data_IF_682171665074
#
_entry.id   IF_682171665074
#
_cell.length_a   1.000
_cell.length_b   1.000
_cell.length_c   1.000
_cell.angle_alpha   90.00
_cell.angle_beta   90.00
_cell.angle_gamma   90.00
#
_symmetry.space_group_name_H-M   'P 1'
#
loop_
_entity.id
_entity.type
_entity.pdbx_description
1 polymer ?
#
# COMPACT_ATOMS: atom_id res chain seq x y z
N UNK A 1 -37.33 1.82 33.21
CA UNK A 1 -35.85 1.53 33.65
C UNK A 1 -35.39 -0.20 32.84
N UNK A 2 -34.68 -0.16 32.03
CA UNK A 2 -33.82 -0.98 30.59
C UNK A 2 -34.01 -1.80 30.99
N UNK A 3 -34.33 -3.17 29.86
CA UNK A 3 -34.20 -4.07 29.14
C UNK A 3 -32.79 -4.12 28.33
N UNK A 4 -31.61 -4.41 28.41
CA UNK A 4 -31.26 -5.58 27.00
C UNK A 4 -30.96 -4.84 25.56
N UNK A 5 -29.81 -4.26 25.51
CA UNK A 5 -29.22 -4.67 24.13
C UNK A 5 -29.23 -5.95 23.37
N UNK A 6 -29.10 -5.76 21.94
CA UNK A 6 -28.33 -6.05 21.49
C UNK A 6 -28.29 -5.64 19.93
N UNK A 7 -27.24 -5.49 18.75
CA UNK A 7 -25.93 -4.64 18.45
C UNK A 7 -26.15 -4.26 17.65
N UNK A 8 -24.73 -3.43 16.86
CA UNK A 8 -24.50 -2.08 15.62
C UNK A 8 -24.50 -2.98 14.69
N UNK A 9 -25.56 -3.36 13.45
CA UNK A 9 -25.40 -4.48 12.81
C UNK A 9 -24.79 -3.92 11.00
N UNK A 10 -24.16 -2.94 11.26
CA UNK A 10 -23.56 -1.99 9.49
C UNK A 10 -22.30 -1.73 9.77
N UNK A 11 -21.25 -1.78 10.84
CA UNK A 11 -19.72 -1.37 11.21
C UNK A 11 -19.17 -2.59 11.41
N UNK A 12 -19.89 -3.78 10.87
CA UNK A 12 -19.74 -5.65 11.01
C UNK A 12 -18.92 -6.07 9.74
N UNK A 13 -19.56 -5.15 8.23
CA UNK A 13 -19.12 -6.02 7.32
C UNK A 13 -17.93 -6.46 6.89
N UNK A 14 -17.28 -4.90 6.53
CA UNK A 14 -15.77 -4.91 6.69
C UNK A 14 -14.63 -5.36 7.49
N UNK A 15 -14.92 -5.21 8.81
CA UNK A 15 -14.25 -5.52 9.85
C UNK A 15 -14.50 -7.38 10.62
N UNK A 16 -15.90 -7.85 10.22
CA UNK A 16 -15.81 -8.59 9.98
C UNK A 16 -15.77 -9.93 9.42
N UNK A 17 -15.45 -9.34 8.21
CA UNK A 17 -14.73 -9.69 6.72
C UNK A 17 -13.37 -10.19 6.86
N UNK A 18 -12.64 -9.24 7.61
CA UNK A 18 -11.26 -9.44 8.36
C UNK A 18 -11.17 -10.09 9.24
N UNK A 19 -12.28 -10.26 10.14
CA UNK A 19 -12.62 -11.27 11.65
C UNK A 19 -12.60 -12.48 11.27
N UNK A 20 -13.92 -12.56 10.09
CA UNK A 20 -14.50 -14.16 9.80
C UNK A 20 -12.54 -14.50 8.87
N UNK A 21 -12.00 -13.90 8.06
CA UNK A 21 -11.05 -14.57 7.97
C UNK A 21 -9.52 -14.92 8.92
N UNK A 22 -9.94 -14.45 9.85
CA UNK A 22 -8.70 -15.31 11.23
C UNK A 22 -9.59 -16.18 11.83
N UNK A 23 -10.80 -16.00 12.02
CA UNK A 23 -11.79 -16.46 13.63
C UNK A 23 -12.68 -17.67 13.15
N UNK A 24 -13.00 -17.69 12.00
CA UNK A 24 -13.85 -18.84 11.63
C UNK A 24 -13.01 -19.50 10.18
N UNK A 25 -12.28 -19.12 8.98
CA UNK A 25 -11.42 -19.57 8.42
C UNK A 25 -10.42 -20.58 9.23
N UNK A 26 -9.73 -20.34 9.97
CA UNK A 26 -8.61 -21.07 10.14
C UNK A 26 -9.05 -22.57 10.95
N UNK A 27 -10.67 -22.18 12.23
CA UNK A 27 -11.30 -23.57 12.62
C UNK A 27 -12.06 -24.16 11.82
N UNK A 28 -12.05 -23.63 10.52
CA UNK A 28 -13.10 -24.53 9.63
C UNK A 28 -12.44 -24.81 8.33
N UNK A 29 -10.93 -24.64 8.24
CA UNK A 29 -10.04 -25.46 7.30
C UNK A 29 -9.45 -26.70 8.37
N UNK A 30 -9.80 -26.39 9.66
CA UNK A 30 -9.48 -27.92 10.68
C UNK A 30 -10.29 -28.58 10.48
N UNK A 31 -11.93 -28.23 10.36
CA UNK A 31 -13.05 -29.40 10.10
C UNK A 31 -13.24 -29.90 9.02
N UNK A 32 -12.58 -29.35 7.60
CA UNK A 32 -12.77 -29.40 6.11
C UNK A 32 -11.94 -30.32 6.20
N UNK A 33 -10.65 -30.23 6.86
CA UNK A 33 -9.16 -31.21 6.52
C UNK A 33 -9.84 -32.57 7.20
N UNK A 34 -10.49 -32.95 8.07
CA UNK A 34 -11.08 -33.87 8.58
C UNK A 34 -12.08 -34.62 8.15
N UNK A 35 -13.23 -34.12 7.54
CA UNK A 35 -14.45 -34.55 6.68
C UNK A 35 -14.30 -34.34 5.30
N UNK A 36 -13.71 -34.18 4.64
CA UNK A 36 -13.11 -33.92 3.24
C UNK A 36 -11.41 -35.12 3.01
N UNK A 37 -10.95 -35.23 3.66
CA UNK A 37 -9.64 -35.67 3.66
C UNK A 37 -9.82 -37.52 4.63
N UNK A 38 -11.03 -38.21 4.35
CA UNK A 38 -9.83 -39.19 5.57
C UNK A 38 -8.41 -39.94 5.39
N UNK A 39 -7.76 -40.14 6.38
CA UNK A 39 -6.55 -40.53 6.20
C UNK A 39 -6.62 -41.88 5.78
N UNK A 40 -5.86 -41.79 4.48
CA UNK A 40 -5.72 -43.03 3.72
C UNK A 40 -4.65 -43.33 4.42
N UNK A 41 -4.74 -44.66 5.03
CA UNK A 41 -4.05 -45.65 5.36
C UNK A 41 -3.41 -46.26 4.65
N UNK A 42 -1.73 -45.89 4.44
CA UNK A 42 -1.01 -46.15 3.25
C UNK A 42 -1.63 -48.01 3.22
N UNK A 43 -1.99 -48.63 2.20
CA UNK A 43 -1.83 -49.88 1.81
C UNK A 43 -0.77 -49.74 1.21
N UNK A 44 0.12 -50.81 1.88
CA UNK A 44 1.56 -50.99 1.76
C UNK A 44 0.93 -52.17 0.43
N UNK A 45 1.30 -51.59 -0.49
CA UNK A 45 1.44 -52.01 -1.84
C UNK A 45 2.51 -53.15 -1.58
N UNK A 46 2.20 -54.59 -1.63
CA UNK A 46 3.08 -56.00 -1.58
C UNK A 46 3.83 -56.08 -2.70
N UNK A 47 5.02 -55.35 -3.17
CA UNK A 47 5.75 -55.52 -4.00
C UNK A 47 5.89 -57.60 -4.90
N UNK A 48 5.29 -57.56 -5.60
CA UNK A 48 5.57 -58.34 -6.44
C UNK A 48 6.59 -58.67 -7.55
N UNK A 49 7.86 -59.16 -7.51
CA UNK A 49 9.00 -58.96 -8.08
C UNK A 49 8.97 -58.96 -9.06
N UNK A 50 9.70 -57.90 -9.82
CA UNK A 50 9.84 -57.44 -10.96
C UNK A 50 11.39 -57.05 -10.66
N UNK A 51 12.47 -58.38 -12.01
CA UNK A 51 14.02 -58.17 -11.77
C UNK A 51 14.34 -56.60 -12.61
N UNK A 52 14.37 -55.26 -11.71
CA UNK A 52 14.68 -53.95 -11.86
C UNK A 52 16.35 -54.12 -12.82
N UNK A 53 15.91 -54.17 -14.15
CA UNK A 53 17.30 -53.48 -14.49
C UNK A 53 17.67 -52.18 -14.22
N UNK A 54 18.52 -51.80 -13.38
CA UNK A 54 18.54 -50.76 -13.06
C UNK A 54 19.27 -49.90 -13.98
N UNK A 55 18.20 -49.01 -14.73
CA UNK A 55 18.75 -48.18 -15.77
C UNK A 55 18.97 -46.77 -14.70
N UNK A 56 20.30 -46.33 -14.97
CA UNK A 56 20.07 -45.10 -14.78
C UNK A 56 19.48 -44.06 -14.52
N UNK A 57 19.54 -43.01 -13.66
CA UNK A 57 18.01 -41.71 -14.19
C UNK A 57 18.61 -41.44 -15.04
N UNK A 58 18.37 -40.40 -16.07
CA UNK A 58 18.67 -39.98 -17.50
C UNK A 58 19.04 -38.84 -16.48
N UNK A 59 20.55 -37.95 -16.56
CA UNK A 59 20.95 -37.02 -16.00
C UNK A 59 19.87 -35.52 -16.42
N UNK A 60 19.65 -34.94 -15.65
CA UNK A 60 18.73 -33.69 -15.91
C UNK A 60 19.54 -32.78 -16.59
N UNK A 61 20.98 -32.86 -16.63
CA UNK A 61 21.85 -31.99 -17.66
C UNK A 61 22.25 -32.63 -18.91
N UNK A 62 21.81 -33.56 -18.95
CA UNK A 62 21.85 -33.71 -20.82
C UNK A 62 20.82 -33.24 -21.35
N UNK A 63 19.91 -33.06 -20.93
CA UNK A 63 18.61 -32.18 -22.05
C UNK A 63 19.12 -31.15 -23.00
N UNK A 64 18.59 -31.17 -23.66
CA UNK A 64 18.85 -29.74 -24.38
C UNK A 64 18.09 -28.35 -24.07
N UNK A 65 18.80 -27.13 -24.00
CA UNK A 65 18.47 -26.29 -23.18
C UNK A 65 16.96 -25.71 -22.90
N UNK A 66 15.94 -26.03 -24.36
CA UNK A 66 14.65 -25.69 -24.14
C UNK A 66 13.71 -26.68 -23.37
N UNK A 67 13.89 -28.21 -23.57
CA UNK A 67 13.59 -28.93 -22.58
C UNK A 67 13.92 -28.92 -20.92
N UNK A 68 15.01 -28.12 -20.89
CA UNK A 68 15.50 -27.70 -19.39
C UNK A 68 14.85 -26.67 -19.13
N UNK A 69 14.71 -25.33 -19.61
CA UNK A 69 13.75 -24.42 -19.38
C UNK A 69 12.57 -24.88 -18.75
N UNK A 70 11.87 -25.06 -20.12
CA UNK A 70 10.75 -25.71 -19.36
C UNK A 70 10.48 -26.58 -18.43
N UNK A 71 10.94 -27.50 -18.27
CA UNK A 71 10.67 -28.50 -17.11
C UNK A 71 11.26 -27.16 -15.36
N UNK A 72 12.58 -26.77 -15.72
CA UNK A 72 12.76 -25.76 -14.68
C UNK A 72 12.03 -24.81 -13.88
N UNK A 73 11.05 -23.93 -15.79
CA UNK A 73 10.13 -23.31 -15.04
C UNK A 73 8.61 -23.54 -14.64
N UNK A 74 8.34 -25.14 -15.16
CA UNK A 74 7.40 -25.69 -13.94
C UNK A 74 7.28 -26.54 -12.60
N UNK A 75 8.97 -26.80 -11.93
CA UNK A 75 9.20 -26.93 -11.21
C UNK A 75 8.82 -26.10 -9.78
N UNK A 76 7.93 -26.97 -8.82
CA UNK A 76 7.69 -25.91 -7.80
C UNK A 76 8.60 -24.63 -7.13
N UNK A 77 9.01 -23.61 -6.50
CA UNK A 77 10.12 -22.75 -6.03
C UNK A 77 10.49 -23.39 -5.18
N UNK A 78 10.17 -24.23 -4.38
CA UNK A 78 11.03 -24.44 -3.10
C UNK A 78 11.96 -25.79 -3.81
N UNK A 79 11.26 -26.81 -4.70
CA UNK A 79 12.41 -27.80 -5.90
C UNK A 79 13.60 -26.97 -6.48
N UNK A 80 12.98 -26.06 -7.11
CA UNK A 80 13.87 -25.74 -7.91
C UNK A 80 14.75 -24.75 -7.00
N UNK A 81 14.74 -24.58 -5.61
CA UNK A 81 15.96 -23.87 -5.05
C UNK A 81 16.67 -25.17 -4.07
N UNK A 82 15.69 -26.14 -3.82
CA UNK A 82 16.40 -27.27 -3.71
C UNK A 82 17.56 -27.96 -4.46
N UNK A 83 17.19 -27.91 -5.72
CA UNK A 83 17.97 -28.09 -7.43
C UNK A 83 19.46 -27.00 -7.19
N UNK A 84 19.22 -26.02 -6.71
CA UNK A 84 20.54 -25.51 -7.43
C UNK A 84 20.94 -25.31 -5.93
N UNK A 85 20.37 -25.36 -4.95
CA UNK A 85 21.52 -25.70 -3.48
C UNK A 85 22.40 -27.43 -3.51
N UNK A 86 21.60 -28.20 -4.11
CA UNK A 86 21.94 -29.82 -4.31
C UNK A 86 24.17 -29.93 -4.69
N UNK A 87 24.52 -29.11 -6.19
CA UNK A 87 25.85 -28.97 -6.23
C UNK A 87 25.83 -27.45 -7.04
N UNK A 88 27.12 -27.57 -7.62
CA UNK A 88 27.32 -26.95 -8.20
C UNK A 88 27.64 -26.86 -9.65
N UNK A 89 27.11 -27.64 -9.87
CA UNK A 89 26.20 -28.41 -11.29
C UNK A 89 25.21 -27.83 -12.06
N UNK A 90 24.19 -28.49 -10.81
CA UNK A 90 22.48 -28.32 -10.67
C UNK A 90 22.65 -26.59 -10.60
N UNK A 91 23.24 -25.34 -9.81
CA UNK A 91 23.07 -24.28 -9.71
C UNK A 91 23.92 -23.42 -11.22
N UNK A 92 24.93 -23.88 -11.98
CA UNK A 92 25.48 -23.60 -13.11
C UNK A 92 24.46 -23.68 -14.13
N UNK A 93 23.76 -24.79 -13.92
CA UNK A 93 22.68 -25.09 -14.93
C UNK A 93 21.77 -24.28 -14.92
N UNK A 94 21.10 -24.08 -13.79
CA UNK A 94 19.64 -23.56 -14.06
C UNK A 94 20.09 -21.95 -13.78
N UNK A 95 21.15 -21.48 -13.32
CA UNK A 95 21.60 -20.10 -13.69
C UNK A 95 21.91 -19.58 -15.40
N UNK A 96 21.69 -20.41 -15.77
CA UNK A 96 22.06 -20.34 -17.21
C UNK A 96 20.63 -20.32 -17.86
N UNK A 97 19.88 -20.74 -17.42
CA UNK A 97 18.37 -20.68 -17.95
C UNK A 97 17.94 -19.55 -18.49
N UNK A 98 16.85 -19.34 -19.01
CA UNK A 98 16.17 -18.23 -19.60
C UNK A 98 14.80 -18.52 -18.51
N UNK A 99 14.16 -18.21 -17.25
CA UNK A 99 13.36 -18.65 -16.73
C UNK A 99 12.17 -17.63 -16.34
N UNK A 100 10.97 -17.23 -16.84
CA UNK A 100 9.94 -16.31 -16.76
C UNK A 100 9.78 -15.69 -15.64
N UNK A 101 9.21 -14.48 -15.47
CA UNK A 101 9.15 -13.78 -14.69
C UNK A 101 7.87 -13.74 -14.04
N UNK A 102 7.66 -14.28 -12.73
CA UNK A 102 6.42 -14.88 -12.11
C UNK A 102 6.13 -14.88 -10.53
N UNK A 103 7.05 -13.98 -9.77
CA UNK A 103 7.35 -13.64 -8.40
C UNK A 103 7.45 -12.26 -8.26
N UNK A 104 7.37 -11.88 -7.23
CA UNK A 104 7.34 -10.85 -6.36
C UNK A 104 8.38 -10.89 -5.54
N UNK A 105 9.75 -9.96 -5.23
CA UNK A 105 10.42 -10.06 -4.34
C UNK A 105 10.28 -9.05 -3.06
N UNK A 106 10.57 -9.27 -1.88
CA UNK A 106 10.85 -8.50 -0.25
C UNK A 106 11.93 -8.67 0.13
N UNK A 107 12.78 -7.52 0.41
CA UNK A 107 13.81 -7.64 0.91
C UNK A 107 13.15 -6.85 2.27
N UNK A 108 12.88 -7.83 3.83
CA UNK A 108 13.05 -7.92 5.04
C UNK A 108 14.42 -7.48 5.41
N UNK A 109 14.30 -6.36 6.26
CA UNK A 109 15.28 -5.66 7.14
C UNK A 109 14.82 -5.11 8.38
N UNK A 110 15.27 -5.76 9.43
CA UNK A 110 15.32 -5.94 11.08
C UNK A 110 16.01 -6.37 11.67
N UNK A 111 16.08 -5.42 13.04
CA UNK A 111 17.40 -5.67 13.66
C UNK A 111 16.60 -6.20 15.12
N UNK A 112 16.41 -7.69 14.94
CA UNK A 112 15.83 -8.35 16.55
C UNK A 112 16.22 -8.29 17.88
N UNK A 113 17.39 -7.63 18.06
CA UNK A 113 17.82 -7.23 19.24
C UNK A 113 18.90 -8.39 19.35
N UNK A 114 18.97 -9.82 18.79
CA UNK A 114 19.73 -10.91 18.91
C UNK A 114 20.71 -10.26 17.25
N UNK A 115 20.14 -10.01 16.79
CA UNK A 115 21.11 -9.91 15.58
C UNK A 115 20.06 -8.84 14.19
N UNK A 116 20.58 -8.68 13.29
CA UNK A 116 20.54 -7.65 11.77
C UNK A 116 19.84 -9.05 11.15
N UNK A 117 18.61 -8.71 10.65
CA UNK A 117 17.71 -9.87 9.79
C UNK A 117 17.62 -9.05 8.56
N UNK A 118 18.18 -9.56 7.54
CA UNK A 118 18.18 -9.25 5.99
C UNK A 118 17.58 -10.29 4.97
N UNK A 119 16.55 -10.69 5.18
CA UNK A 119 15.70 -11.73 4.15
C UNK A 119 14.84 -11.37 3.23
N UNK A 120 15.18 -12.65 2.31
CA UNK A 120 14.49 -12.53 1.26
C UNK A 120 13.26 -13.02 0.97
N UNK A 121 11.78 -12.07 0.57
CA UNK A 121 11.01 -12.94 0.77
C UNK A 121 10.53 -12.91 -0.42
N UNK A 122 10.11 -14.07 -1.10
CA UNK A 122 10.23 -14.35 -2.73
C UNK A 122 8.47 -14.82 -2.75
N UNK A 123 7.44 -14.31 -3.19
CA UNK A 123 6.19 -14.88 -3.29
C UNK A 123 5.45 -14.80 -4.68
N UNK A 124 4.21 -15.26 -4.73
CA UNK A 124 3.53 -15.08 -5.63
C UNK A 124 1.98 -14.59 -5.38
N UNK A 125 1.36 -13.72 -6.56
CA UNK A 125 -0.11 -13.21 -6.22
C UNK A 125 -0.94 -14.53 -5.75
N UNK A 126 -0.66 -15.70 -5.75
CA UNK A 126 -1.57 -16.65 -5.09
C UNK A 126 -1.68 -16.98 -3.86
N UNK A 127 -0.56 -16.15 -2.84
CA UNK A 127 -0.46 -16.14 -1.69
C UNK A 127 0.39 -17.21 -1.42
N UNK A 128 1.49 -18.00 -2.23
CA UNK A 128 2.49 -18.86 -1.76
C UNK A 128 3.95 -18.44 -1.44
N UNK A 129 4.18 -18.04 -0.48
CA UNK A 129 5.43 -17.38 -0.30
C UNK A 129 6.14 -18.64 0.80
N UNK A 130 8.00 -18.07 0.24
CA UNK A 130 9.03 -18.76 1.27
C UNK A 130 10.11 -17.39 1.33
N UNK A 131 10.70 -17.48 2.55
CA UNK A 131 12.18 -16.94 2.80
C UNK A 131 12.98 -17.37 2.88
N UNK A 132 13.84 -17.28 2.37
CA UNK A 132 15.32 -17.21 2.13
C UNK A 132 16.11 -16.36 2.92
N UNK A 133 16.48 -17.23 4.40
CA UNK A 133 17.47 -16.79 5.56
C UNK A 133 18.73 -16.01 5.24
N UNK A 134 19.20 -15.02 5.54
CA UNK A 134 20.64 -14.63 5.04
C UNK A 134 21.55 -14.24 5.38
N UNK A 135 21.52 -14.72 7.21
CA UNK A 135 21.75 -14.27 8.48
C UNK A 135 22.26 -15.36 9.20
N UNK A 136 22.28 -15.36 10.40
CA UNK A 136 22.62 -16.24 11.30
C UNK A 136 21.60 -15.89 12.41
N UNK A 137 20.32 -17.12 11.69
CA UNK A 137 19.13 -17.79 12.19
C UNK A 137 19.52 -18.52 13.53
N UNK A 138 18.43 -17.69 14.76
CA UNK A 138 18.28 -18.05 15.84
C UNK A 138 16.78 -18.88 15.73
N UNK A 139 16.24 -19.52 16.32
CA UNK A 139 15.00 -20.95 15.85
C UNK A 139 13.94 -19.84 16.24
N UNK A 140 13.75 -18.85 16.27
CA UNK A 140 12.27 -18.01 16.96
C UNK A 140 11.63 -17.22 15.76
N UNK A 141 11.44 -18.51 14.75
CA UNK A 141 10.38 -17.74 13.55
C UNK A 141 8.98 -18.73 13.95
N UNK A 142 7.70 -18.03 14.16
CA UNK A 142 6.72 -18.85 14.70
C UNK A 142 6.18 -19.91 13.52
N UNK A 143 5.58 -21.24 13.99
CA UNK A 143 6.30 -22.66 13.64
C UNK A 143 5.48 -22.48 12.05
N UNK A 144 4.45 -21.55 11.32
CA UNK A 144 4.03 -21.37 10.44
C UNK A 144 5.02 -20.73 9.02
N UNK A 145 6.24 -20.12 9.23
CA UNK A 145 6.62 -19.21 8.35
C UNK A 145 7.88 -20.41 8.13
N UNK A 146 7.97 -21.20 6.76
CA UNK A 146 9.30 -22.05 6.80
C UNK A 146 10.76 -20.92 6.13
N UNK A 147 11.44 -21.08 6.66
CA UNK A 147 12.54 -20.36 5.84
C UNK A 147 13.78 -21.29 5.77
N UNK A 148 14.06 -21.17 4.52
CA UNK A 148 14.77 -21.94 3.76
C UNK A 148 16.39 -20.94 4.44
N UNK A 149 17.48 -21.64 5.03
CA UNK A 149 18.51 -21.80 4.98
C UNK A 149 20.07 -22.08 3.62
N UNK A 150 20.18 -21.20 3.45
CA UNK A 150 21.36 -21.28 2.39
C UNK A 150 22.84 -20.93 2.37
N UNK A 151 23.36 -21.79 3.54
CA UNK A 151 25.09 -21.75 3.80
C UNK A 151 25.80 -21.59 2.59
N UNK A 152 25.42 -22.55 1.51
CA UNK A 152 26.51 -22.37 0.55
C UNK A 152 26.55 -21.13 -0.35
N UNK A 153 25.49 -20.35 -0.13
CA UNK A 153 25.70 -18.78 -0.88
C UNK A 153 26.11 -17.67 0.02
N UNK A 154 26.18 -17.81 1.66
CA UNK A 154 26.69 -16.90 2.90
C UNK A 154 27.67 -16.96 3.63
N UNK A 155 28.54 -15.97 4.04
CA UNK A 155 29.78 -16.30 4.29
C UNK A 155 29.84 -15.52 5.94
N UNK A 156 30.51 -16.53 6.49
CA UNK A 156 30.28 -16.40 7.61
C UNK A 156 30.98 -15.39 9.06
N UNK A 157 32.02 -14.82 7.74
CA UNK A 157 32.47 -13.16 8.42
C UNK A 157 32.20 -11.73 7.17
N UNK A 158 31.19 -11.64 6.96
CA UNK A 158 30.85 -10.94 6.31
C UNK A 158 29.42 -10.38 7.12
N UNK A 159 28.60 -9.38 7.03
CA UNK A 159 27.76 -8.86 7.56
C UNK A 159 26.73 -9.50 7.26
N UNK A 160 25.14 -9.35 7.72
CA UNK A 160 24.09 -9.71 6.97
C UNK A 160 23.78 -9.54 5.63
N UNK A 161 24.38 -7.84 5.52
CA UNK A 161 23.62 -6.89 4.28
C UNK A 161 24.28 -8.06 2.70
N UNK A 162 25.75 -7.80 3.28
CA UNK A 162 26.56 -8.16 2.73
C UNK A 162 26.10 -9.70 2.03
N UNK A 163 25.92 -10.53 2.75
CA UNK A 163 25.36 -12.06 2.74
C UNK A 163 23.48 -11.94 1.70
N UNK A 164 23.38 -11.21 2.12
CA UNK A 164 21.71 -10.53 1.40
C UNK A 164 22.15 -10.40 0.15
N UNK A 165 22.75 -8.91 -0.28
CA UNK A 165 23.46 -9.03 -1.68
C UNK A 165 23.77 -10.05 -2.68
N UNK A 166 24.61 -10.87 -1.84
CA UNK A 166 24.94 -12.05 -2.83
C UNK A 166 24.20 -13.13 -3.37
N UNK A 167 23.05 -13.72 -1.95
CA UNK A 167 22.19 -14.33 -2.18
C UNK A 167 20.92 -13.82 -2.93
N UNK A 168 20.49 -12.67 -3.16
CA UNK A 168 19.50 -12.21 -4.08
C UNK A 168 20.10 -11.93 -5.43
N UNK A 169 22.09 -12.01 -5.47
CA UNK A 169 21.99 -11.85 -7.42
C UNK A 169 21.75 -13.33 -7.87
N UNK A 170 21.89 -14.29 -6.56
CA UNK A 170 21.56 -15.62 -7.06
C UNK A 170 20.05 -15.93 -7.01
N UNK A 171 18.64 -15.68 -6.18
CA UNK A 171 17.62 -15.64 -6.25
C UNK A 171 16.67 -14.48 -7.36
N UNK A 172 17.24 -13.57 -7.67
CA UNK A 172 17.23 -13.05 -8.82
C UNK A 172 17.61 -13.36 -10.41
N UNK A 173 18.11 -14.53 -10.26
CA UNK A 173 18.26 -15.32 -11.47
C UNK A 173 17.52 -16.40 -11.54
N UNK A 174 16.93 -17.52 -10.09
CA UNK A 174 16.21 -18.56 -10.15
C UNK A 174 15.21 -18.04 -10.41
N UNK A 175 14.74 -16.76 -9.61
CA UNK A 175 13.10 -16.45 -9.71
C UNK A 175 13.23 -15.20 -9.81
N UNK A 176 12.94 -15.09 -11.43
CA UNK A 176 13.16 -13.79 -12.38
C UNK A 176 11.67 -12.78 -11.44
N UNK A 177 12.34 -11.16 -11.25
CA UNK A 177 10.87 -10.81 -10.97
C UNK A 177 11.24 -9.53 -11.72
N UNK A 178 10.11 -8.40 -11.94
CA UNK A 178 9.63 -7.31 -12.44
C UNK A 178 9.46 -6.33 -11.07
N UNK A 179 9.00 -7.42 -9.77
CA UNK A 179 8.74 -6.59 -8.52
C UNK A 179 9.24 -6.78 -7.78
N UNK A 180 10.47 -5.36 -7.13
CA UNK A 180 11.15 -5.88 -6.18
C UNK A 180 10.95 -4.78 -4.62
N UNK A 181 10.09 -4.95 -3.49
CA UNK A 181 9.65 -4.19 -2.66
C UNK A 181 10.51 -4.39 -1.09
N UNK A 182 10.86 -3.35 -0.63
CA UNK A 182 11.27 -3.54 0.78
C UNK A 182 10.17 -3.53 1.73
N UNK A 183 10.69 -4.49 3.06
CA UNK A 183 9.74 -4.37 3.84
C UNK A 183 11.15 -3.64 5.29
N UNK A 184 10.68 -2.90 5.69
CA UNK A 184 11.70 -1.73 7.01
C UNK A 184 11.12 -1.88 8.49
N UNK A 185 11.39 -3.11 9.34
CA UNK A 185 11.55 -2.97 10.57
C UNK A 185 12.02 -2.08 11.32
N UNK A 186 12.94 -2.30 12.67
CA UNK A 186 13.41 -1.66 13.36
C UNK A 186 14.77 -1.94 12.70
N UNK A 187 15.43 -0.39 12.48
CA UNK A 187 16.98 -0.62 11.89
C UNK A 187 17.47 0.40 11.59
N UNK A 188 19.26 0.28 12.21
CA UNK A 188 19.94 1.48 12.37
C UNK A 188 20.20 2.13 11.03
N UNK A 189 20.39 3.45 10.74
CA UNK A 189 20.77 4.29 9.80
C UNK A 189 21.54 3.44 8.72
N UNK A 190 22.52 3.54 9.35
CA UNK A 190 23.93 2.47 8.12
C UNK A 190 23.52 1.16 7.74
N UNK A 191 22.48 0.71 8.35
CA UNK A 191 22.14 -0.54 7.22
C UNK A 191 21.10 -0.22 6.34
N UNK A 192 20.38 0.75 6.59
CA UNK A 192 19.28 1.59 5.43
C UNK A 192 19.75 1.92 4.12
N UNK A 193 21.14 2.76 4.64
CA UNK A 193 22.22 3.25 3.72
C UNK A 193 22.81 2.55 2.88
N UNK A 194 23.34 1.42 3.22
CA UNK A 194 23.93 -0.08 2.48
C UNK A 194 22.98 -0.81 1.25
N UNK A 195 21.55 -0.54 1.80
CA UNK A 195 20.42 -1.40 1.38
C UNK A 195 20.28 -0.28 0.16
N UNK A 196 19.31 0.78 0.34
CA UNK A 196 19.17 2.14 -0.89
C UNK A 196 20.13 2.43 -1.42
N UNK A 197 21.75 1.94 -1.55
CA UNK A 197 23.15 2.60 -2.20
C UNK A 197 23.34 0.71 -2.70
N UNK A 198 22.67 0.11 -2.65
CA UNK A 198 22.94 -1.47 -3.40
C UNK A 198 22.43 -1.15 -4.78
N UNK A 199 23.01 -1.49 -6.00
CA UNK A 199 22.76 -1.29 -7.01
C UNK A 199 21.81 -2.40 -7.64
N UNK A 200 21.78 -3.60 -7.30
CA UNK A 200 21.12 -4.79 -7.30
C UNK A 200 19.54 -4.39 -6.64
N UNK A 201 19.37 -3.67 -5.34
CA UNK A 201 18.11 -3.30 -5.10
C UNK A 201 17.42 -1.62 -5.41
N UNK A 202 18.77 -0.90 -6.73
CA UNK A 202 18.06 0.08 -6.90
C UNK A 202 16.56 0.27 -7.37
N UNK A 203 16.30 -0.46 -8.15
CA UNK A 203 15.00 -0.87 -8.99
C UNK A 203 13.66 -1.10 -7.98
N UNK A 204 13.35 -0.64 -6.61
CA UNK A 204 12.46 -0.95 -5.95
C UNK A 204 11.61 -0.42 -5.88
N UNK A 205 10.29 -0.81 -5.70
CA UNK A 205 9.21 0.18 -5.96
C UNK A 205 8.58 0.04 -4.69
N UNK A 206 8.01 -0.73 -4.15
CA UNK A 206 7.29 -0.09 -2.87
C UNK A 206 8.87 0.01 -1.73
N UNK A 207 8.13 0.58 -0.78
CA UNK A 207 9.10 0.67 0.72
C UNK A 207 7.91 0.48 1.60
N UNK A 208 7.63 -0.47 3.00
CA UNK A 208 6.91 -0.43 3.63
C UNK A 208 7.74 -0.12 5.23
N UNK A 209 7.26 0.76 5.96
CA UNK A 209 8.10 1.20 7.39
C UNK A 209 7.14 0.29 8.40
N UNK A 210 6.96 -0.72 9.27
CA UNK A 210 6.64 -1.29 10.59
C UNK A 210 7.15 -0.60 11.66
N UNK A 211 8.29 -1.06 12.29
CA UNK A 211 8.43 -0.13 13.26
C UNK A 211 8.94 1.15 13.22
N UNK A 212 9.51 1.73 14.56
CA UNK A 212 10.09 2.64 14.50
C UNK A 212 11.41 2.44 13.83
N UNK A 213 11.92 3.38 13.26
CA UNK A 213 13.03 3.93 12.60
C UNK A 213 13.50 5.18 13.12
N UNK A 214 15.03 5.37 13.07
CA UNK A 214 15.98 6.77 13.42
C UNK A 214 15.09 7.89 12.21
N UNK A 215 15.18 9.00 12.80
CA UNK A 215 15.07 9.91 11.89
C UNK A 215 15.39 9.84 10.64
N UNK A 216 17.43 10.16 11.09
CA UNK A 216 18.16 9.92 10.07
C UNK A 216 17.76 8.87 8.95
N UNK A 217 17.78 7.87 8.99
CA UNK A 217 16.84 6.62 8.07
C UNK A 217 15.84 6.92 7.50
N UNK A 218 14.49 7.27 8.37
CA UNK A 218 13.44 7.54 7.80
C UNK A 218 13.77 8.97 6.48
N UNK A 219 14.83 10.01 7.04
CA UNK A 219 15.15 10.69 6.02
C UNK A 219 15.44 10.45 4.68
N UNK A 220 16.61 8.84 5.09
CA UNK A 220 16.92 8.51 3.51
C UNK A 220 16.48 7.82 2.90
N UNK A 221 15.09 7.23 3.83
CA UNK A 221 14.09 6.41 2.65
C UNK A 221 13.34 7.26 1.78
N UNK A 222 12.44 8.57 2.32
CA UNK A 222 12.11 9.82 2.26
C UNK A 222 13.49 10.75 0.90
N UNK A 223 14.60 10.76 1.08
CA UNK A 223 15.17 10.72 0.18
C UNK A 223 15.21 10.48 -1.22
N UNK A 224 15.06 9.34 -1.26
CA UNK A 224 15.19 7.64 -1.72
C UNK A 224 13.80 7.71 -2.80
N UNK A 225 13.01 9.09 -3.11
CA UNK A 225 12.14 8.92 -4.09
C UNK A 225 12.70 9.42 -5.33
N UNK A 226 11.90 8.33 -6.14
CA UNK A 226 11.90 8.20 -7.83
C UNK A 226 10.62 7.72 -8.06
N UNK A 227 10.27 8.14 -9.75
CA UNK A 227 9.35 8.29 -10.04
C UNK A 227 8.97 6.27 -10.25
N UNK A 228 7.47 6.54 -9.79
CA UNK A 228 6.31 4.97 -10.07
C UNK A 228 6.85 4.17 -8.49
N UNK A 229 7.75 5.08 -7.02
CA UNK A 229 7.79 4.67 -6.01
C UNK A 229 6.49 4.84 -4.90
N UNK A 230 6.43 3.86 -4.39
CA UNK A 230 5.32 3.78 -3.17
C UNK A 230 5.53 3.91 -1.78
N UNK A 231 5.33 4.27 -0.75
CA UNK A 231 5.82 4.58 0.65
C UNK A 231 4.21 4.34 1.32
N UNK A 232 4.64 3.29 2.24
CA UNK A 232 3.66 2.51 3.60
C UNK A 232 3.99 2.54 4.95
N UNK A 233 3.64 3.60 5.89
CA UNK A 233 4.03 3.61 7.04
C UNK A 233 2.63 2.95 8.11
N UNK A 234 3.24 1.72 8.52
CA UNK A 234 2.11 1.41 8.63
C UNK A 234 1.45 1.16 9.82
N UNK A 235 0.84 0.56 11.05
CA UNK A 235 0.60 1.25 12.16
C UNK A 235 1.39 1.30 13.47
N UNK A 236 2.22 0.41 13.75
CA UNK A 236 3.07 0.40 14.49
C UNK A 236 4.40 1.57 14.02
N UNK A 237 4.52 2.22 12.91
CA UNK A 237 5.41 3.17 12.36
C UNK A 237 4.95 4.40 13.32
N UNK A 238 6.29 4.79 14.19
CA UNK A 238 6.57 5.59 14.79
C UNK A 238 7.00 6.51 14.13
N UNK A 239 6.79 7.80 14.37
CA UNK A 239 7.54 9.03 13.32
C UNK A 239 8.13 9.83 15.11
N UNK A 240 9.21 10.77 14.37
CA UNK A 240 9.76 11.72 15.63
C UNK A 240 8.82 12.57 16.11
N UNK A 241 8.63 13.39 16.72
CA UNK A 241 7.94 14.60 17.35
C UNK A 241 7.98 15.50 16.32
N UNK A 242 7.19 16.48 16.02
CA UNK A 242 7.39 17.29 14.88
C UNK A 242 8.50 17.04 13.86
N UNK A 243 7.98 15.83 12.84
CA UNK A 243 8.44 14.92 11.38
C UNK A 243 8.36 15.97 10.80
N UNK A 244 9.88 16.33 9.76
CA UNK A 244 9.21 16.87 8.72
C UNK A 244 10.16 16.98 7.62
N UNK A 245 9.66 16.44 6.61
CA UNK A 245 10.47 16.24 5.40
C UNK A 245 9.94 16.90 4.13
N UNK A 246 10.64 17.81 2.86
CA UNK A 246 10.23 18.20 2.28
C UNK A 246 9.74 17.23 0.83
N UNK A 247 10.16 16.23 1.25
CA UNK A 247 9.43 14.82 0.03
C UNK A 247 9.24 14.10 0.41
N UNK A 248 8.41 14.65 1.88
CA UNK A 248 7.08 13.42 2.20
C UNK A 248 6.04 12.80 1.23
N UNK A 249 5.67 14.07 0.51
CA UNK A 249 4.32 13.79 -0.48
C UNK A 249 5.09 13.51 -1.82
N UNK A 250 6.11 12.93 -2.35
CA UNK A 250 6.97 13.35 -3.27
C UNK A 250 6.74 11.70 -3.84
N UNK A 251 5.89 10.64 -3.66
CA UNK A 251 6.18 9.16 -3.80
C UNK A 251 5.00 9.72 -4.61
N UNK A 252 4.76 8.12 -5.55
CA UNK A 252 3.65 8.29 -6.38
C UNK A 252 2.21 8.18 -5.58
N UNK A 253 2.68 7.06 -4.88
CA UNK A 253 1.70 6.95 -3.49
C UNK A 253 2.15 6.66 -2.46
N UNK A 254 1.54 7.29 -1.45
CA UNK A 254 2.16 7.35 0.67
C UNK A 254 0.42 7.09 1.31
N UNK A 255 1.23 6.13 2.30
CA UNK A 255 0.45 5.87 3.13
C UNK A 255 1.03 6.25 4.61
N UNK A 256 0.51 6.82 5.43
CA UNK A 256 0.80 7.32 6.62
C UNK A 256 -0.44 6.98 7.43
N UNK A 257 0.30 5.85 8.90
CA UNK A 257 -1.13 5.23 9.28
C UNK A 257 -1.03 6.69 10.65
N UNK A 258 -0.12 7.16 11.30
CA UNK A 258 0.60 8.45 12.18
C UNK A 258 1.02 9.25 11.88
N UNK A 259 0.02 9.95 11.05
CA UNK A 259 -0.06 11.07 10.52
C UNK A 259 -0.56 12.31 11.05
N UNK A 260 0.01 12.43 12.71
CA UNK A 260 0.05 13.32 13.57
C UNK A 260 1.11 14.83 13.17
N UNK A 261 1.95 14.09 12.80
CA UNK A 261 3.07 15.27 12.24
C UNK A 261 2.50 15.70 11.08
N UNK A 262 1.56 15.18 10.03
CA UNK A 262 1.17 15.51 8.92
C UNK A 262 0.81 16.90 9.01
N UNK A 263 0.93 18.87 8.48
CA UNK A 263 0.06 19.72 8.64
C UNK A 263 -0.77 20.17 7.24
N UNK A 264 -0.99 21.27 7.19
CA UNK A 264 -1.40 21.65 5.83
C UNK A 264 -0.67 22.24 4.63
N UNK A 265 0.94 22.82 4.99
CA UNK A 265 1.20 23.15 4.31
C UNK A 265 2.12 21.85 3.35
N UNK A 266 2.37 20.56 3.72
CA UNK A 266 2.88 19.51 3.32
C UNK A 266 2.07 18.87 2.05
N UNK A 267 0.02 19.22 2.66
CA UNK A 267 -0.44 18.83 1.31
C UNK A 267 -0.66 19.90 -0.25
N UNK A 268 -0.27 20.78 0.73
CA UNK A 268 0.14 21.82 -0.51
C UNK A 268 1.30 21.95 -0.80
N UNK A 269 1.85 21.23 -0.51
CA UNK A 269 3.52 21.10 -2.22
C UNK A 269 3.59 19.97 -2.68
N UNK A 270 2.28 19.31 -2.27
CA UNK A 270 1.93 17.99 -3.15
C UNK A 270 2.01 18.52 -4.95
N UNK A 271 2.66 17.45 -5.79
CA UNK A 271 2.57 17.45 -6.87
C UNK A 271 2.49 16.15 -8.07
N UNK A 272 1.24 15.79 -8.44
CA UNK A 272 1.22 14.71 -9.36
C UNK A 272 0.97 13.30 -8.50
N UNK A 273 0.29 13.36 -6.82
CA UNK A 273 0.55 12.16 -5.73
C UNK A 273 -0.62 11.69 -6.98
N UNK A 274 -0.72 10.34 -6.84
CA UNK A 274 -1.98 9.36 -7.36
C UNK A 274 -2.57 9.15 -5.94
N UNK A 275 -1.89 9.00 -5.07
CA UNK A 275 -2.71 8.45 -4.26
C UNK A 275 -2.28 9.35 -2.41
N UNK A 276 -2.98 9.64 -1.68
CA UNK A 276 -2.91 10.07 -0.25
C UNK A 276 -3.24 8.99 0.18
N UNK A 277 -2.87 8.29 1.66
CA UNK A 277 -3.76 7.84 2.77
C UNK A 277 -3.23 8.42 4.06
N UNK A 278 -3.80 8.94 4.99
CA UNK A 278 -3.89 9.87 6.23
C UNK A 278 -4.20 9.32 6.98
N UNK A 279 -4.27 8.52 8.12
CA UNK A 279 -5.01 7.71 9.23
C UNK A 279 -3.95 8.68 10.30
N UNK A 280 -5.16 9.20 11.47
CA UNK A 280 -4.45 9.66 12.65
C UNK A 280 -4.30 11.20 12.82
N UNK A 281 -4.81 11.96 11.90
CA UNK A 281 -4.07 12.93 11.54
C UNK A 281 -4.32 14.37 12.95
N UNK A 282 -4.18 15.31 12.78
CA UNK A 282 -4.14 16.52 13.40
C UNK A 282 -4.91 17.63 12.49
N UNK A 283 -5.30 17.48 11.26
CA UNK A 283 -5.57 18.16 10.37
C UNK A 283 -7.47 18.67 10.87
N UNK A 284 -7.99 19.84 10.39
CA UNK A 284 -9.07 20.09 10.72
C UNK A 284 -10.00 19.85 9.46
N UNK A 285 -11.37 19.89 9.82
CA UNK A 285 -12.20 20.02 8.61
C UNK A 285 -11.92 21.37 7.28
N UNK A 286 -11.50 22.47 8.14
CA UNK A 286 -11.01 23.89 7.71
C UNK A 286 -9.72 23.57 6.69
N UNK A 287 -8.76 22.61 7.55
CA UNK A 287 -7.24 22.52 6.52
C UNK A 287 -7.82 21.83 5.49
N UNK A 288 -8.48 20.55 5.41
CA UNK A 288 -8.94 19.86 4.05
C UNK A 288 -9.95 20.79 3.00
N UNK A 289 -10.33 21.75 3.74
CA UNK A 289 -11.20 22.71 2.99
C UNK A 289 -10.27 23.25 1.68
N UNK A 290 -8.99 23.82 2.97
CA UNK A 290 -8.09 24.42 2.10
C UNK A 290 -7.44 23.76 1.00
N UNK A 291 -7.14 22.56 1.21
CA UNK A 291 -6.20 21.48 0.56
C UNK A 291 -7.46 21.19 -1.08
N UNK A 292 -8.55 21.30 -0.48
CA UNK A 292 -9.45 20.43 -2.11
C UNK A 292 -9.65 21.63 -2.53
N UNK A 293 -9.89 22.70 -2.17
CA UNK A 293 -9.56 24.23 -2.90
C UNK A 293 -8.36 24.13 -3.77
N UNK A 294 -7.16 23.99 -3.36
CA UNK A 294 -5.94 24.29 -3.62
C UNK A 294 -5.87 22.97 -4.73
N UNK A 295 -6.05 21.56 -4.45
CA UNK A 295 -6.33 20.87 -5.57
C UNK A 295 -7.13 21.11 -7.09
N UNK A 296 -8.34 21.79 -7.12
CA UNK A 296 -8.96 22.29 -7.78
C UNK A 296 -8.26 23.38 -8.71
N UNK A 297 -8.08 24.61 -7.85
CA UNK A 297 -7.51 26.01 -8.43
C UNK A 297 -6.08 25.54 -8.93
N UNK A 298 -5.58 24.84 -8.54
CA UNK A 298 -3.89 24.72 -9.09
C UNK A 298 -3.76 24.05 -10.39
N UNK A 299 -3.08 24.88 -11.27
CA UNK A 299 -3.23 24.56 -12.54
C UNK A 299 -2.96 23.06 -12.96
N UNK A 300 -1.69 22.68 -12.36
CA UNK A 300 -1.52 21.20 -12.64
C UNK A 300 -2.39 20.30 -11.60
N UNK A 301 -2.56 18.73 -11.81
CA UNK A 301 -2.75 18.08 -10.75
C UNK A 301 -2.06 17.65 -9.41
N UNK A 302 -2.56 18.90 -8.63
CA UNK A 302 -1.85 18.39 -7.07
C UNK A 302 -2.05 16.69 -6.60
N UNK A 303 -3.10 16.38 -6.61
CA UNK A 303 -3.28 14.94 -6.28
C UNK A 303 -4.43 14.50 -6.99
N UNK A 304 -4.81 12.88 -7.06
CA UNK A 304 -5.97 12.40 -7.83
C UNK A 304 -7.15 12.15 -6.49
N UNK A 305 -6.29 11.30 -5.53
CA UNK A 305 -7.22 11.11 -4.92
C UNK A 305 -6.01 10.67 -3.06
N UNK A 306 -7.39 11.15 -2.41
CA UNK A 306 -6.75 11.67 -0.79
C UNK A 306 -8.10 10.44 0.03
N UNK A 307 -7.69 9.79 1.37
CA UNK A 307 -7.98 8.99 1.75
C UNK A 307 -7.58 10.17 3.21
N UNK A 308 -8.43 10.61 4.24
CA UNK A 308 -7.78 11.36 5.29
C UNK A 308 -8.91 10.99 6.37
N UNK A 309 -8.30 10.37 7.62
CA UNK A 309 -8.76 9.77 8.76
C UNK A 309 -8.32 10.90 9.77
N UNK A 310 -9.50 11.45 10.07
CA UNK A 310 -9.28 12.72 11.04
C UNK A 310 -9.53 11.80 12.34
N UNK A 311 -8.84 12.44 13.86
CA UNK A 311 -8.99 12.41 14.89
C UNK A 311 -10.25 12.10 15.48
N UNK A 312 -10.52 13.33 14.93
CA UNK A 312 -11.94 13.38 16.14
C UNK A 312 -12.95 12.88 15.37
N UNK A 313 -14.22 12.33 16.19
CA UNK A 313 -15.39 11.37 16.03
C UNK A 313 -16.28 11.73 15.15
N UNK A 314 -16.24 12.76 14.15
CA UNK A 314 -16.77 13.53 13.02
C UNK A 314 -16.58 14.73 12.35
N UNK A 315 -16.96 15.04 11.50
CA UNK A 315 -16.38 16.16 10.44
C UNK A 315 -17.63 17.46 10.84
N UNK A 316 -17.15 18.26 10.51
CA UNK A 316 -17.86 19.03 10.64
C UNK A 316 -18.18 19.66 9.11
N UNK A 317 -19.26 19.25 8.78
CA UNK A 317 -19.84 19.56 6.81
C UNK A 317 -19.70 21.38 6.50
N UNK A 318 -19.89 21.90 6.98
CA UNK A 318 -20.22 23.38 7.09
C UNK A 318 -18.54 23.68 6.94
N UNK A 319 -18.15 23.59 7.82
CA UNK A 319 -16.44 23.96 7.93
C UNK A 319 -15.68 23.20 6.60
N UNK A 320 -16.01 21.97 6.88
CA UNK A 320 -15.30 21.26 5.06
C UNK A 320 -16.23 21.93 3.92
N UNK A 321 -17.55 22.10 4.01
CA UNK A 321 -17.78 22.33 2.75
C UNK A 321 -17.83 24.07 2.31
N UNK A 322 -17.22 25.13 3.17
CA UNK A 322 -17.57 26.50 3.22
C UNK A 322 -17.24 26.73 2.01
N UNK A 323 -17.92 27.72 1.40
CA UNK A 323 -17.83 28.60 -0.26
C UNK A 323 -17.54 27.46 -1.15
N UNK A 324 -17.48 26.14 -1.02
CA UNK A 324 -18.25 25.45 -1.90
C UNK A 324 -19.55 25.09 -2.43
N UNK A 325 -19.59 24.63 -3.95
CA UNK A 325 -21.65 24.36 -4.23
C UNK A 325 -21.01 23.49 -4.41
N UNK A 326 -22.07 22.43 -3.67
CA UNK A 326 -22.46 21.15 -3.74
C UNK A 326 -23.42 20.30 -3.96
N UNK A 327 -23.83 18.81 -4.26
CA UNK A 327 -25.12 18.78 -4.40
C UNK A 327 -24.31 17.33 -3.51
N UNK A 328 -25.60 17.05 -3.08
CA UNK A 328 -25.28 15.39 -2.02
C UNK A 328 -26.02 14.37 -3.43
N UNK A 329 -25.13 13.36 -3.43
CA UNK A 329 -25.76 12.23 -4.27
C UNK A 329 -26.36 10.64 -3.37
N UNK A 330 -27.50 11.20 -3.37
CA UNK A 330 -28.39 9.62 -2.41
C UNK A 330 -28.01 8.66 -2.66
N UNK A 331 -28.23 8.49 -4.02
CA UNK A 331 -28.06 7.43 -5.22
C UNK A 331 -26.77 6.61 -4.81
N UNK A 332 -25.86 6.91 -4.43
CA UNK A 332 -24.22 6.48 -4.40
C UNK A 332 -24.37 6.21 -3.01
N UNK A 333 -25.12 6.80 -2.02
CA UNK A 333 -24.95 6.68 -0.46
C UNK A 333 -25.65 5.75 -0.23
N UNK A 334 -27.10 5.14 -1.02
CA UNK A 334 -27.36 4.01 -0.53
C UNK A 334 -27.20 2.77 -1.25
N UNK A 335 -26.25 2.89 -2.75
CA UNK A 335 -25.08 1.91 -3.29
C UNK A 335 -24.17 1.34 -2.06
N UNK A 336 -23.73 2.34 -1.09
CA UNK A 336 -22.07 2.31 -0.15
C UNK A 336 -22.51 1.77 1.23
N UNK A 337 -23.84 1.38 1.70
CA UNK A 337 -24.77 0.62 2.89
C UNK A 337 -23.84 0.95 3.98
N UNK A 338 -24.48 2.43 4.37
CA UNK A 338 -24.28 2.63 5.91
C UNK A 338 -22.94 4.10 6.03
N UNK A 339 -23.71 5.07 6.21
CA UNK A 339 -22.97 6.67 7.00
C UNK A 339 -22.06 6.88 6.16
N UNK A 340 -22.30 6.74 4.46
CA UNK A 340 -21.71 7.78 3.59
C UNK A 340 -22.65 9.28 2.74
N UNK A 341 -22.18 10.05 3.59
CA UNK A 341 -22.15 11.52 2.37
C UNK A 341 -21.67 11.60 1.24
N UNK A 342 -21.83 11.82 -0.16
CA UNK A 342 -21.44 11.48 -1.23
C UNK A 342 -22.15 12.96 -1.94
N UNK A 343 -20.87 14.04 -2.00
CA UNK A 343 -20.65 15.41 -2.31
C UNK A 343 -19.86 15.28 -3.43
N UNK A 344 -20.76 16.04 -4.79
CA UNK A 344 -19.28 16.41 -6.02
C UNK A 344 -19.84 18.11 -5.20
N UNK A 345 -18.23 18.51 -5.57
CA UNK A 345 -17.89 19.68 -5.28
C UNK A 345 -17.43 20.85 -5.98
N UNK A 346 -17.61 21.78 -6.59
CA UNK A 346 -16.94 23.08 -7.60
C UNK A 346 -17.23 24.40 -6.47
N UNK A 347 -15.90 24.75 -7.15
CA UNK A 347 -15.55 26.34 -6.98
C UNK A 347 -16.68 27.22 -7.62
N UNK A 348 -16.92 28.44 -7.21
CA UNK A 348 -17.99 29.46 -8.13
C UNK A 348 -16.98 30.14 -9.57
N UNK A 349 -15.24 30.33 -8.78
CA UNK A 349 -14.77 30.75 -9.85
C UNK A 349 -14.54 30.06 -11.28
N UNK A 350 -14.40 28.78 -10.64
CA UNK A 350 -13.78 27.94 -11.55
C UNK A 350 -15.37 27.80 -13.08
N UNK A 351 -16.35 28.15 -12.45
CA UNK A 351 -17.26 27.97 -12.81
C UNK A 351 -17.51 29.60 -13.88
N UNK A 352 -16.88 30.10 -14.21
CA UNK A 352 -16.79 31.43 -15.08
C UNK A 352 -16.19 32.18 -16.20
N UNK A 353 -14.90 30.57 -16.76
CA UNK A 353 -14.30 30.85 -17.10
C UNK A 353 -15.48 29.76 -18.68
N UNK A 354 -14.85 30.19 -19.76
CA UNK A 354 -15.30 29.54 -21.15
C UNK A 354 -15.45 28.29 -21.41
N UNK A 355 -16.36 27.54 -20.31
CA UNK A 355 -16.68 25.99 -20.74
C UNK A 355 -15.37 25.07 -20.59
N UNK A 356 -14.65 24.96 -20.61
CA UNK A 356 -13.47 23.83 -21.34
C UNK A 356 -12.76 23.71 -19.64
N UNK A 357 -12.69 24.82 -18.81
CA UNK A 357 -11.63 24.11 -17.36
C UNK A 357 -12.35 23.75 -16.53
N UNK A 358 -13.25 22.76 -16.47
CA UNK A 358 -14.64 22.73 -15.58
C UNK A 358 -13.43 21.45 -14.26
N UNK A 359 -13.10 21.99 -12.99
CA UNK A 359 -12.83 20.66 -12.26
C UNK A 359 -13.38 20.76 -10.93
N UNK A 360 -13.80 19.10 -10.34
CA UNK A 360 -15.08 19.48 -9.45
C UNK A 360 -14.38 18.03 -8.55
N UNK A 361 -14.27 18.34 -7.47
CA UNK A 361 -14.18 16.75 -6.66
C UNK A 361 -15.08 16.22 -6.05
N UNK A 362 -14.92 15.16 -6.04
CA UNK A 362 -16.02 14.10 -5.55
C UNK A 362 -15.68 13.39 -4.08
N UNK A 363 -16.72 14.47 -2.63
CA UNK A 363 -15.92 14.01 -1.94
C UNK A 363 -16.77 12.96 -0.77
N UNK A 364 -16.47 11.80 -0.27
CA UNK A 364 -17.34 11.06 0.31
C UNK A 364 -16.67 11.35 2.02
N UNK A 365 -17.92 11.59 3.41
CA UNK A 365 -17.74 11.48 3.99
C UNK A 365 -18.17 10.26 4.77
N UNK A 366 -17.73 9.74 5.78
CA UNK A 366 -18.18 8.39 6.65
C UNK A 366 -17.55 8.24 8.59
N UNK A 367 -18.14 9.17 9.13
CA UNK A 367 -17.73 9.40 10.39
C UNK A 367 -16.76 10.15 10.58
N UNK A 368 -15.50 10.30 11.10
CA UNK A 368 -14.24 10.83 10.75
C UNK A 368 -12.95 10.52 9.48
N UNK A 369 -13.53 9.58 8.34
CA UNK A 369 -13.16 9.94 7.04
C UNK A 369 -13.83 10.55 5.91
N UNK A 370 -12.85 10.67 5.63
CA UNK A 370 -13.05 12.31 4.50
C UNK A 370 -12.32 11.33 3.44
N UNK A 371 -12.84 11.01 1.95
CA UNK A 371 -12.35 10.27 0.95
C UNK A 371 -12.33 10.97 0.26
N UNK A 372 -11.56 12.26 -0.75
CA UNK A 372 -11.89 12.84 -2.03
C UNK A 372 -11.06 12.12 -2.99
N UNK A 373 -11.81 12.58 -4.69
CA UNK A 373 -11.58 12.39 -5.92
C UNK A 373 -11.21 13.88 -6.65
N UNK A 374 -10.50 13.89 -6.90
CA UNK A 374 -10.45 15.23 -8.20
C UNK A 374 -10.18 14.89 -9.34
N UNK A 375 -11.11 15.50 -9.99
CA UNK A 375 -10.88 15.19 -11.28
C UNK A 375 -10.63 16.60 -12.44
N UNK A 376 -10.17 16.24 -13.15
CA UNK A 376 -10.33 17.03 -14.58
C UNK A 376 -11.09 16.78 -15.74
N UNK A 377 -11.23 17.66 -16.33
CA UNK A 377 -12.50 17.55 -17.58
C UNK A 377 -12.15 16.11 -18.80
N UNK A 378 -10.57 16.16 -18.81
CA UNK A 378 -10.60 14.88 -20.17
C UNK A 378 -11.04 13.72 -19.40
N UNK A 379 -11.29 12.69 -18.17
CA UNK A 379 -11.37 12.03 -17.44
C UNK A 379 -12.77 11.72 -17.01
N UNK A 380 -13.46 12.69 -17.45
CA UNK A 380 -14.82 12.19 -16.73
C UNK A 380 -16.13 12.37 -17.61
N UNK A 381 -16.17 11.47 -19.13
CA UNK A 381 -17.42 11.10 -19.52
C UNK A 381 -18.77 10.69 -19.35
N UNK A 382 -18.64 10.24 -17.96
CA UNK A 382 -19.68 9.45 -17.37
C UNK A 382 -20.37 10.46 -16.45
N UNK A 383 -19.40 11.77 -15.59
CA UNK A 383 -19.79 12.52 -14.96
C UNK A 383 -20.83 13.66 -15.37
N UNK A 384 -20.67 13.90 -17.17
CA UNK A 384 -21.52 15.55 -17.40
C UNK A 384 -22.65 15.27 -16.94
N UNK A 385 -23.47 14.27 -16.85
CA UNK A 385 -24.58 14.77 -16.11
C UNK A 385 -24.61 15.44 -14.63
N UNK A 386 -24.48 14.73 -13.53
CA UNK A 386 -23.79 15.52 -12.27
C UNK A 386 -23.52 17.11 -13.03
N UNK A 387 -22.50 17.17 -13.28
CA UNK A 387 -22.46 18.95 -13.84
C UNK A 387 -23.30 19.52 -14.36
N UNK A 388 -24.34 18.61 -15.24
CA UNK A 388 -25.45 19.74 -15.77
C UNK A 388 -26.58 19.49 -14.64
N UNK A 389 -26.35 18.59 -13.78
CA UNK A 389 -27.44 18.76 -13.07
C UNK A 389 -27.15 19.76 -11.76
N UNK A 390 -26.08 20.61 -11.79
CA UNK A 390 -25.44 21.03 -10.57
C UNK A 390 -25.76 22.44 -11.45
N UNK A 391 -25.42 22.50 -12.79
CA UNK A 391 -25.62 23.82 -13.65
C UNK A 391 -27.28 24.25 -13.72
N UNK A 392 -28.56 22.99 -13.76
CA UNK A 392 -29.80 23.46 -13.42
C UNK A 392 -29.85 23.52 -11.88
N UNK A 393 -29.62 23.44 -10.76
CA UNK A 393 -29.06 23.91 -9.70
C UNK A 393 -28.88 25.24 -9.25
N UNK A 394 -27.43 25.92 -10.22
CA UNK A 394 -27.11 27.25 -10.44
C UNK A 394 -28.41 28.24 -10.33
N UNK A 395 -29.13 27.86 -11.47
CA UNK A 395 -30.15 28.20 -12.20
C UNK A 395 -31.24 28.75 -11.30
N UNK A 396 -31.50 28.18 -10.56
CA UNK A 396 -32.54 27.80 -9.05
C UNK A 396 -31.91 28.67 -8.20
N UNK A 397 -30.72 28.76 -7.58
CA UNK A 397 -30.49 29.30 -6.75
C UNK A 397 -30.14 30.94 -7.15
N UNK A 398 -30.11 31.33 -8.45
CA UNK A 398 -29.65 32.59 -8.56
C UNK A 398 -30.64 33.33 -8.47
N UNK A 399 -32.16 32.73 -8.23
CA UNK A 399 -33.49 33.65 -7.94
C UNK A 399 -33.28 34.31 -6.08
N UNK A 400 -32.45 33.72 -5.44
CA UNK A 400 -32.11 33.56 -3.83
C UNK A 400 -31.54 35.06 -3.31
N UNK A 401 -32.35 35.81 -2.89
CA UNK A 401 -32.03 37.18 -3.24
C UNK A 401 -30.99 37.11 -1.67
N UNK A 402 -31.25 36.32 -0.69
CA UNK A 402 -30.72 36.48 0.48
C UNK A 402 -29.29 36.31 0.55
N UNK A 403 -28.77 35.07 -0.13
CA UNK A 403 -27.19 34.91 -0.84
C UNK A 403 -26.53 35.43 -1.34
N UNK A 404 -27.30 36.41 -2.52
CA UNK A 404 -26.63 37.64 -3.25
C UNK A 404 -26.13 38.90 -2.44
N UNK A 405 -27.18 38.74 -0.93
CA UNK A 405 -27.00 40.04 -0.20
C UNK A 405 -26.07 39.41 0.67
N UNK A 406 -25.78 38.15 1.32
CA UNK A 406 -24.32 37.99 2.09
C UNK A 406 -22.87 37.68 1.10
N UNK A 407 -22.86 37.32 -0.07
CA UNK A 407 -21.86 37.75 -1.22
C UNK A 407 -21.42 39.15 -1.43
N UNK A 408 -22.85 40.04 -1.81
CA UNK A 408 -22.14 42.02 -1.84
C UNK A 408 -21.54 42.28 -0.48
N UNK A 409 -22.08 41.76 0.78
CA UNK A 409 -21.32 42.18 1.70
C UNK A 409 -19.64 41.61 2.17
N UNK A 410 -19.46 40.98 1.42
CA UNK A 410 -18.00 39.72 1.66
C UNK A 410 -16.98 40.59 -0.09
N UNK A 411 -17.65 41.09 -0.94
CA UNK A 411 -16.85 41.82 -2.16
C UNK A 411 -16.84 43.16 -1.45
N UNK A 412 -18.03 43.86 -0.53
CA UNK A 412 -17.19 45.20 -0.24
C UNK A 412 -16.17 45.41 0.72
N UNK A 413 -15.68 44.65 1.86
CA UNK A 413 -14.20 45.00 2.60
C UNK A 413 -13.51 42.96 3.14
N UNK A 414 -13.02 43.02 2.50
CA UNK A 414 -12.26 41.87 2.87
C UNK A 414 -11.06 42.22 4.12
N UNK A 415 -10.62 43.02 4.24
CA UNK A 415 -9.86 43.75 5.19
C UNK A 415 -10.05 44.02 6.55
N UNK A 416 -11.26 44.28 6.48
CA UNK A 416 -11.88 45.42 8.08
C UNK A 416 -11.84 44.42 8.70
N UNK A 417 -11.84 42.57 8.52
CA UNK A 417 -11.81 41.87 9.72
C UNK A 417 -10.36 41.56 10.85
N UNK A 418 -9.34 41.79 9.93
CA UNK A 418 -7.97 41.64 10.24
C UNK A 418 -7.45 42.53 11.16
N UNK A 419 -8.37 43.80 11.58
CA UNK A 419 -8.37 44.95 12.75
C UNK A 419 -8.68 45.14 13.77
N UNK A 420 -9.30 43.75 14.04
CA UNK A 420 -10.08 43.38 15.57
C UNK A 420 -10.02 42.70 16.25
N UNK A 421 -8.44 41.39 15.79
CA UNK A 421 -7.74 40.78 17.32
C UNK A 421 -6.16 41.37 17.16
N UNK A 422 -5.48 42.46 17.43
CA UNK A 422 -4.68 42.78 17.72
C UNK A 422 -5.34 44.22 18.78
N UNK A 423 -5.95 43.74 20.00
CA UNK A 423 -5.95 44.13 21.42
C UNK A 423 -6.16 43.46 22.47
#
# INVERSE_FOLDING_TARGET
>A
MDPGFPPSAVFSAALTIVFLFFAIIVPCLQHFRNVFFPQTKEKKLKNRGHKKTKKSPFPLQKLPALPLELIASLMEKEERLCTALTSTKTENMLMSLWLPRVTGHTILICDQGNGLVADIIIGDENQSYFVVGCGAYDQRTPDHIRVWTVPKWCTTNRSTIYNTRMVYNKIAKLFPTDRLDLCIGRAKTRHIERILSASEFEKWRMASVKERIEKTAMDLIMSNVKTGRTLTCARDAQFPVNYHHDKAFCFEECEYYNAHWVRLHHLLSMKRVRKVTLVHTNLTPRDLNFFIRHCIQSEGQVCYSANIILADIGVDMDALMYGFLYVEDSNLALIMKGMVRVLCAILKTAMNGDGNDSRFAYICVAGSQVFCRIYHQDEGAEYMNVLEAMKARRNLNGSNSAMKKAIEEFVQDPERRYSLTME
#
